data_IF_072781925714
#
_entry.id   IF_072781925714
#
_cell.length_a   1.000
_cell.length_b   1.000
_cell.length_c   1.000
_cell.angle_alpha   90.00
_cell.angle_beta   90.00
_cell.angle_gamma   90.00
#
_symmetry.space_group_name_H-M   'P 1'
#
loop_
_entity.id
_entity.type
_entity.pdbx_description
1 polymer ?
#
# COMPACT_ATOMS: atom_id res chain seq x y z
N UNK A 1 10.04 -41.27 -2.28
CA UNK A 1 9.32 -40.38 -3.34
C UNK A 1 7.60 -40.04 -3.49
N UNK A 2 7.05 -39.93 -2.11
CA UNK A 2 5.66 -39.94 -1.29
C UNK A 2 5.70 -39.30 0.14
N UNK A 3 6.84 -38.51 0.82
CA UNK A 3 6.35 -38.16 2.14
C UNK A 3 6.50 -36.89 2.32
N UNK A 4 6.70 -36.01 1.35
CA UNK A 4 6.67 -34.06 1.31
C UNK A 4 5.41 -33.47 1.17
N UNK A 5 4.47 -34.13 0.84
CA UNK A 5 3.23 -33.83 0.39
C UNK A 5 2.23 -33.82 1.44
N UNK A 6 2.20 -34.11 2.60
CA UNK A 6 1.00 -34.92 3.97
C UNK A 6 1.43 -33.61 4.90
N UNK A 7 2.22 -32.77 5.41
CA UNK A 7 2.68 -32.28 6.33
C UNK A 7 2.19 -30.69 6.18
N UNK A 8 1.47 -29.91 5.02
CA UNK A 8 0.52 -28.82 4.99
C UNK A 8 -0.88 -28.93 5.51
N UNK A 9 -1.44 -30.17 6.09
CA UNK A 9 -3.05 -29.84 6.74
C UNK A 9 -3.28 -30.62 7.96
N UNK A 10 -2.04 -30.62 8.83
CA UNK A 10 -1.97 -31.09 9.82
C UNK A 10 -2.26 -29.63 11.04
N UNK A 11 -3.20 -28.44 10.69
CA UNK A 11 -3.41 -28.02 12.07
C UNK A 11 -4.21 -28.55 12.99
N UNK A 12 -3.69 -28.81 14.12
CA UNK A 12 -3.82 -29.38 14.87
C UNK A 12 -5.44 -28.82 15.11
N UNK A 13 -6.66 -29.40 15.69
CA UNK A 13 -7.72 -29.16 16.34
C UNK A 13 -7.85 -29.08 17.63
N UNK A 14 -6.84 -28.00 18.40
CA UNK A 14 -7.08 -27.48 19.41
C UNK A 14 -8.46 -25.92 18.72
N UNK A 15 -9.84 -26.80 19.12
CA UNK A 15 -11.17 -25.51 19.09
C UNK A 15 -9.99 -24.64 20.29
N UNK A 16 -9.25 -23.46 19.60
CA UNK A 16 -9.43 -22.12 20.14
C UNK A 16 -10.82 -21.39 19.44
N UNK A 17 -11.96 -21.30 19.85
CA UNK A 17 -12.39 -20.66 19.81
C UNK A 17 -12.05 -18.84 19.32
N UNK A 18 -11.53 -18.67 17.60
CA UNK A 18 -11.44 -17.91 17.45
C UNK A 18 -12.41 -16.93 17.54
N UNK A 19 -11.75 -15.71 18.64
CA UNK A 19 -12.21 -14.35 19.19
C UNK A 19 -12.40 -13.54 17.72
N UNK A 20 -13.46 -13.20 16.81
CA UNK A 20 -12.96 -12.56 15.71
C UNK A 20 -12.76 -11.09 16.23
N UNK A 21 -11.57 -10.66 15.40
CA UNK A 21 -11.05 -9.53 16.51
C UNK A 21 -12.35 -8.22 16.13
N UNK A 22 -12.81 -7.43 16.38
CA UNK A 22 -14.37 -6.68 16.74
C UNK A 22 -14.13 -5.61 15.72
N UNK A 23 -12.75 -5.54 15.26
CA UNK A 23 -13.12 -4.54 13.76
C UNK A 23 -13.41 -5.47 12.53
N UNK A 24 -13.15 -6.67 12.41
CA UNK A 24 -13.06 -7.44 11.49
C UNK A 24 -14.86 -8.09 11.79
N UNK A 25 -15.29 -8.03 12.81
CA UNK A 25 -17.02 -8.12 12.98
C UNK A 25 -17.51 -7.09 12.48
N UNK A 26 -17.24 -5.39 12.90
CA UNK A 26 -17.73 -4.17 12.61
C UNK A 26 -17.62 -4.07 10.85
N UNK A 27 -16.65 -5.03 9.96
CA UNK A 27 -16.66 -4.95 8.39
C UNK A 27 -17.64 -6.17 8.10
N UNK A 28 -17.74 -7.05 9.14
CA UNK A 28 -18.99 -7.98 8.47
C UNK A 28 -20.12 -7.37 8.48
N UNK A 29 -20.42 -6.38 9.41
CA UNK A 29 -21.91 -5.92 9.73
C UNK A 29 -22.05 -5.15 8.82
N UNK A 30 -21.15 -3.85 8.36
CA UNK A 30 -20.84 -2.82 7.42
C UNK A 30 -21.48 -3.66 6.04
N UNK A 31 -21.36 -4.68 5.88
CA UNK A 31 -22.11 -5.42 4.21
C UNK A 31 -23.13 -5.74 4.41
N UNK A 32 -23.87 -5.42 5.35
CA UNK A 32 -25.24 -5.89 5.79
C UNK A 32 -26.75 -4.67 6.14
N UNK A 33 -25.56 -3.71 7.15
CA UNK A 33 -25.87 -2.35 7.38
C UNK A 33 -25.28 -1.23 6.68
N UNK A 34 -26.36 -0.49 6.36
CA UNK A 34 -25.62 1.00 5.80
C UNK A 34 -25.03 1.50 6.81
N UNK A 35 -23.88 1.91 6.97
CA UNK A 35 -22.95 2.39 8.42
C UNK A 35 -22.24 3.76 7.46
N UNK A 36 -22.75 5.22 8.23
CA UNK A 36 -21.89 6.38 7.23
C UNK A 36 -20.21 6.08 7.64
N UNK A 37 -19.22 6.42 6.92
CA UNK A 37 -18.12 6.77 6.68
C UNK A 37 -17.44 7.20 8.14
N UNK A 38 -18.40 8.08 8.37
CA UNK A 38 -17.17 9.03 9.66
C UNK A 38 -17.67 8.08 10.71
N UNK A 39 -18.72 7.34 11.23
CA UNK A 39 -19.51 6.32 12.49
C UNK A 39 -18.74 4.87 11.94
N UNK A 40 -18.31 4.42 10.86
CA UNK A 40 -17.78 3.21 10.88
C UNK A 40 -16.13 3.63 11.18
N UNK A 41 -15.29 5.13 10.70
CA UNK A 41 -13.86 4.82 10.93
C UNK A 41 -13.78 5.58 12.58
N UNK A 42 -15.23 6.06 13.10
CA UNK A 42 -14.81 6.66 14.37
C UNK A 42 -15.02 5.03 15.36
N UNK A 43 -15.90 3.95 15.35
CA UNK A 43 -16.02 2.98 15.89
C UNK A 43 -14.77 2.01 15.81
N UNK A 44 -14.02 1.76 13.95
CA UNK A 44 -13.63 1.25 14.46
C UNK A 44 -11.83 1.65 15.01
N UNK A 45 -12.07 2.56 14.48
CA UNK A 45 -10.66 3.87 15.79
C UNK A 45 -10.85 3.53 16.90
N UNK A 46 -11.56 3.69 17.88
CA UNK A 46 -11.66 2.98 18.82
C UNK A 46 -11.61 1.85 19.37
N UNK A 47 -12.17 0.72 18.98
CA UNK A 47 -11.65 -0.32 19.08
C UNK A 47 -10.21 -0.97 18.38
N UNK A 48 -9.57 0.14 17.83
CA UNK A 48 -8.13 -0.33 17.56
C UNK A 48 -7.58 0.06 18.64
N UNK A 49 -7.59 1.48 18.56
CA UNK A 49 -6.81 1.89 19.53
C UNK A 49 -6.91 2.23 21.29
N UNK A 50 -8.18 2.19 21.52
CA UNK A 50 -8.82 2.31 22.45
C UNK A 50 -9.27 3.66 23.16
N UNK A 51 -9.61 4.68 22.34
CA UNK A 51 -9.50 6.18 22.29
C UNK A 51 -10.45 6.71 21.28
N UNK A 52 -11.22 8.19 21.26
CA UNK A 52 -12.13 8.24 20.43
C UNK A 52 -11.09 8.90 19.39
N UNK A 53 -11.81 8.82 17.96
CA UNK A 53 -11.38 9.72 16.81
C UNK A 53 -11.62 11.08 17.07
N UNK A 54 -11.06 11.81 17.03
CA UNK A 54 -11.11 13.32 17.03
C UNK A 54 -10.50 13.97 15.06
N UNK A 55 -11.68 14.12 14.82
CA UNK A 55 -11.44 14.84 13.19
C UNK A 55 -11.58 16.17 12.90
N UNK A 56 -11.77 16.90 14.53
CA UNK A 56 -12.29 18.23 14.44
C UNK A 56 -10.38 18.74 14.82
N UNK A 57 -9.42 18.06 15.59
CA UNK A 57 -8.54 18.83 15.84
C UNK A 57 -7.44 17.55 16.12
N UNK A 58 -7.30 16.95 14.81
CA UNK A 58 -6.36 15.39 14.71
C UNK A 58 -4.85 15.82 15.33
N UNK A 59 -4.41 15.02 16.02
CA UNK A 59 -3.12 15.49 16.74
C UNK A 59 -1.93 14.37 15.91
N UNK A 60 -2.52 13.48 16.29
CA UNK A 60 -1.94 11.96 15.49
C UNK A 60 -1.93 11.96 14.11
N UNK A 61 -0.94 10.74 14.06
CA UNK A 61 -0.50 10.15 12.45
C UNK A 61 -1.94 9.63 11.91
N UNK A 62 -2.32 8.50 12.45
CA UNK A 62 -3.50 7.74 12.61
C UNK A 62 -4.75 8.46 12.66
N UNK A 63 -5.01 9.48 13.31
CA UNK A 63 -6.10 10.36 12.91
C UNK A 63 -6.12 11.45 11.87
N UNK A 64 -4.95 11.75 11.81
CA UNK A 64 -4.65 12.80 10.22
C UNK A 64 -5.00 11.76 9.52
N UNK A 65 -4.39 10.72 9.28
CA UNK A 65 -4.96 10.24 7.69
C UNK A 65 -6.12 9.33 7.57
N UNK A 66 -7.27 9.56 8.60
CA UNK A 66 -8.35 9.14 9.06
C UNK A 66 -9.12 10.57 8.36
N UNK A 67 -8.35 11.64 8.89
CA UNK A 67 -9.22 13.43 8.56
C UNK A 67 -8.85 13.20 7.20
N UNK A 68 -7.50 12.56 6.37
CA UNK A 68 -7.31 13.11 4.80
C UNK A 68 -8.53 11.75 3.89
N UNK A 69 -9.03 10.88 4.87
CA UNK A 69 -10.02 10.05 3.97
C UNK A 69 -11.08 10.64 3.95
N UNK A 70 -11.23 11.78 4.78
CA UNK A 70 -12.62 12.20 4.70
C UNK A 70 -12.73 13.17 4.37
N UNK A 71 -11.39 14.06 4.05
CA UNK A 71 -11.98 15.93 3.84
C UNK A 71 -10.33 16.14 3.25
N UNK A 72 -9.61 15.26 2.86
CA UNK A 72 -8.39 15.64 2.00
C UNK A 72 -8.53 15.46 -0.02
N UNK A 73 -9.49 15.49 0.06
CA UNK A 73 -10.03 15.44 -1.50
C UNK A 73 -9.34 14.12 -2.08
N UNK A 74 -9.95 12.81 -1.77
CA UNK A 74 -9.19 11.56 -2.33
C UNK A 74 -9.48 11.17 -3.80
N UNK A 75 -10.37 11.92 -4.25
CA UNK A 75 -10.79 11.64 -5.62
C UNK A 75 -9.54 12.86 -6.58
N UNK A 76 -8.89 13.26 -6.27
CA UNK A 76 -8.15 14.05 -6.59
C UNK A 76 -6.56 13.09 -7.01
N UNK A 77 -6.69 12.46 -6.16
CA UNK A 77 -5.48 11.62 -5.85
C UNK A 77 -5.84 9.85 -6.67
N UNK A 78 -6.91 9.79 -6.83
CA UNK A 78 -7.26 8.33 -7.46
C UNK A 78 -6.16 8.33 -8.70
N UNK A 79 -6.34 9.01 -9.74
CA UNK A 79 -5.12 8.49 -10.75
C UNK A 79 -3.88 8.08 -10.05
N UNK A 80 -3.42 9.15 -9.02
CA UNK A 80 -2.13 8.63 -8.51
C UNK A 80 -1.83 7.08 -7.81
N UNK A 81 -3.22 6.57 -7.16
CA UNK A 81 -3.60 5.13 -6.36
C UNK A 81 -3.64 4.09 -7.27
N UNK A 82 -4.27 4.28 -8.69
CA UNK A 82 -4.34 3.53 -9.63
C UNK A 82 -3.03 3.67 -9.86
N UNK A 83 -2.40 1.90 -10.27
CA UNK A 83 -1.51 1.29 -10.69
C UNK A 83 -0.97 1.30 -12.11
N UNK A 84 -1.93 1.38 -12.86
CA UNK A 84 -2.28 2.02 -13.99
C UNK A 84 -1.70 3.74 -14.76
N UNK A 85 -2.99 3.68 -14.02
CA UNK A 85 -2.62 5.52 -14.46
C UNK A 85 -1.27 5.77 -13.80
N UNK A 86 -1.22 5.73 -12.58
CA UNK A 86 0.17 6.30 -12.12
C UNK A 86 1.21 6.48 -13.18
N UNK A 87 1.32 5.56 -13.50
CA UNK A 87 2.78 5.74 -14.49
C UNK A 87 2.87 6.80 -15.60
N UNK A 88 2.12 7.55 -15.92
CA UNK A 88 1.93 8.30 -16.99
C UNK A 88 2.73 9.51 -15.83
N UNK A 89 1.95 9.70 -14.83
CA UNK A 89 2.37 11.05 -13.80
C UNK A 89 3.80 10.33 -13.53
N UNK A 90 4.22 9.28 -13.48
CA UNK A 90 6.08 9.17 -12.79
C UNK A 90 6.80 9.31 -14.39
N UNK A 91 6.11 8.98 -15.48
CA UNK A 91 6.72 9.20 -16.52
C UNK A 91 7.64 10.57 -16.58
N UNK A 92 5.92 11.46 -16.81
CA UNK A 92 5.97 13.31 -16.68
C UNK A 92 7.22 13.89 -15.73
N UNK A 93 7.11 12.82 -14.41
CA UNK A 93 7.69 13.69 -13.60
C UNK A 93 9.16 13.01 -13.07
N UNK A 94 9.45 12.10 -12.80
CA UNK A 94 10.80 11.41 -12.65
C UNK A 94 11.51 10.71 -14.06
N UNK A 95 10.75 10.45 -15.01
CA UNK A 95 10.96 9.46 -16.15
C UNK A 95 10.64 8.30 -16.19
N UNK A 96 10.42 8.04 -17.64
CA UNK A 96 9.82 6.44 -17.78
C UNK A 96 11.21 5.08 -17.33
N UNK A 97 12.02 5.56 -17.25
CA UNK A 97 13.54 4.49 -16.94
C UNK A 97 12.93 4.21 -15.44
N UNK A 98 12.34 5.00 -14.49
CA UNK A 98 12.11 4.37 -13.37
C UNK A 98 10.49 3.75 -13.28
N UNK A 99 10.14 3.15 -14.45
CA UNK A 99 9.14 2.23 -14.85
C UNK A 99 9.73 0.65 -14.99
N UNK A 100 8.66 0.14 -14.54
CA UNK A 100 9.03 -1.21 -15.12
C UNK A 100 8.26 -1.80 -16.09
N UNK A 101 9.21 -3.01 -16.70
CA UNK A 101 8.02 -3.19 -18.02
C UNK A 101 6.57 -3.62 -18.12
N UNK A 102 5.42 -2.37 -18.61
CA UNK A 102 4.34 -3.17 -19.09
C UNK A 102 4.38 -4.32 -19.32
N UNK A 103 3.64 -5.80 -19.36
CA UNK A 103 3.55 -6.66 -20.71
C UNK A 103 2.23 -6.96 -21.18
N UNK A 104 1.31 -6.61 -20.22
CA UNK A 104 -0.20 -6.16 -20.66
C UNK A 104 -1.06 -5.62 -19.52
N UNK A 105 -2.36 -5.25 -20.13
CA UNK A 105 -3.43 -4.88 -19.17
C UNK A 105 -4.80 -5.93 -19.76
N UNK A 106 -5.91 -5.49 -18.76
CA UNK A 106 -6.63 -6.73 -18.50
C UNK A 106 -8.02 -5.81 -18.18
N UNK A 107 -9.20 -5.66 -18.72
CA UNK A 107 -10.59 -5.71 -18.61
C UNK A 107 -11.08 -6.90 -17.75
N UNK A 108 -11.09 -7.82 -18.63
CA UNK A 108 -11.03 -9.11 -18.28
C UNK A 108 -10.70 -10.35 -18.19
N UNK A 109 -10.62 -11.03 -17.37
CA UNK A 109 -9.85 -11.75 -16.79
C UNK A 109 -9.51 -13.05 -17.92
N UNK A 110 -10.77 -13.46 -18.31
CA UNK A 110 -10.70 -14.15 -19.68
C UNK A 110 -9.95 -13.98 -20.88
N UNK A 111 -9.30 -12.36 -21.14
CA UNK A 111 -8.39 -12.13 -22.22
C UNK A 111 -6.97 -12.81 -21.59
N UNK A 112 -6.81 -13.03 -20.64
CA UNK A 112 -5.51 -13.28 -19.85
C UNK A 112 -4.73 -14.61 -21.35
N UNK A 113 -4.08 -14.30 -22.31
CA UNK A 113 -3.33 -15.21 -23.08
C UNK A 113 -2.29 -15.69 -22.15
N UNK A 114 -2.46 -17.00 -21.61
CA UNK A 114 -1.47 -17.84 -20.68
C UNK A 114 -0.36 -18.13 -21.06
N UNK A 115 -0.71 -18.14 -22.60
CA UNK A 115 0.71 -19.06 -23.12
C UNK A 115 2.05 -18.21 -23.79
N UNK A 116 1.08 -16.24 -23.89
CA UNK A 116 1.85 -15.45 -24.60
C UNK A 116 2.93 -14.71 -23.17
N UNK A 117 2.23 -15.04 -21.64
CA UNK A 117 2.29 -14.51 -20.31
C UNK A 117 4.34 -15.03 -20.19
N UNK A 118 5.44 -14.62 -20.50
CA UNK A 118 6.61 -15.00 -19.78
C UNK A 118 6.48 -16.06 -18.39
N UNK A 119 8.40 -16.49 -18.21
CA UNK A 119 7.87 -17.49 -17.40
C UNK A 119 7.61 -17.11 -15.87
N UNK A 120 8.04 -15.80 -15.57
CA UNK A 120 8.18 -14.74 -14.63
C UNK A 120 7.05 -13.31 -14.85
N UNK A 121 6.39 -13.04 -14.15
CA UNK A 121 5.70 -11.78 -14.07
C UNK A 121 5.09 -11.93 -13.12
N UNK A 122 4.51 -10.79 -12.90
CA UNK A 122 3.49 -9.97 -11.60
C UNK A 122 1.82 -9.56 -12.05
N UNK A 123 1.06 -10.45 -12.02
CA UNK A 123 -0.04 -9.88 -11.71
C UNK A 123 -0.83 -9.12 -10.72
N UNK A 124 -1.15 -7.90 -10.84
CA UNK A 124 -1.62 -6.64 -9.83
C UNK A 124 -3.08 -6.08 -10.32
N UNK A 125 -3.83 -5.93 -9.65
CA UNK A 125 -5.37 -5.59 -9.42
C UNK A 125 -5.06 -3.65 -9.39
N UNK A 126 -5.30 -3.24 -10.23
CA UNK A 126 -4.99 -2.20 -10.18
C UNK A 126 -5.33 -0.52 -9.50
N UNK A 127 -6.69 -1.36 -9.05
CA UNK A 127 -7.90 -0.43 -8.17
C UNK A 127 -7.63 -0.63 -6.50
N UNK A 128 -6.57 -1.49 -6.21
CA UNK A 128 -6.65 -2.15 -4.68
C UNK A 128 -5.08 -1.87 -4.50
N UNK A 129 -4.82 -2.05 -2.70
CA UNK A 129 -3.51 -2.34 -2.22
C UNK A 129 -3.37 -3.68 -2.11
N UNK A 130 -2.20 -4.75 -1.94
CA UNK A 130 -1.81 -5.65 -1.98
C UNK A 130 -2.36 -6.87 -2.63
N UNK A 131 -3.42 -6.37 -3.62
CA UNK A 131 -3.60 -8.22 -5.05
C UNK A 131 -2.57 -8.08 -5.45
N UNK A 132 -2.16 -8.43 -5.55
CA UNK A 132 -0.58 -9.02 -6.52
C UNK A 132 -0.96 -10.27 -6.45
N UNK A 133 -0.47 -11.08 -7.43
CA UNK A 133 0.04 -12.77 -7.68
C UNK A 133 1.32 -12.37 -8.57
N UNK A 134 2.24 -13.37 -7.51
CA UNK A 134 3.57 -12.88 -8.37
C UNK A 134 3.93 -14.66 -8.85
N UNK A 135 3.85 -14.87 -10.07
CA UNK A 135 4.34 -15.54 -10.82
C UNK A 135 6.05 -15.87 -11.01
N UNK A 136 6.67 -17.03 -10.22
CA UNK A 136 8.31 -16.79 -10.07
C UNK A 136 8.76 -18.01 -11.35
N UNK A 137 7.50 -18.84 -11.47
CA UNK A 137 8.00 -19.61 -12.39
C UNK A 137 6.16 -20.05 -12.91
N UNK A 138 5.74 -20.20 -14.20
CA UNK A 138 4.49 -20.43 -14.49
C UNK A 138 3.86 -21.35 -14.67
N UNK A 139 4.74 -22.19 -14.67
CA UNK A 139 4.80 -24.06 -14.16
C UNK A 139 4.09 -24.07 -12.77
N UNK A 140 4.50 -23.22 -11.62
CA UNK A 140 4.48 -23.32 -10.62
C UNK A 140 2.74 -23.82 -9.72
N UNK A 141 1.88 -22.43 -10.79
CA UNK A 141 0.51 -21.91 -11.15
C UNK A 141 -0.17 -22.70 -12.00
N UNK A 142 -1.46 -23.21 -11.83
CA UNK A 142 -2.20 -23.50 -12.57
C UNK A 142 -2.78 -21.78 -13.29
N UNK A 143 -3.09 -21.97 -15.08
CA UNK A 143 -3.76 -21.09 -15.50
C UNK A 143 -5.17 -20.62 -14.92
N UNK A 144 -5.79 -21.92 -14.46
CA UNK A 144 -7.48 -21.44 -13.97
C UNK A 144 -7.64 -20.74 -12.87
N UNK A 145 -6.54 -21.00 -11.49
CA UNK A 145 -6.66 -20.44 -10.26
C UNK A 145 -6.16 -18.63 -10.59
N UNK A 146 -5.09 -18.27 -11.10
CA UNK A 146 -4.62 -17.73 -11.82
C UNK A 146 -5.77 -16.25 -12.26
N UNK A 147 -6.37 -16.94 -13.43
CA UNK A 147 -7.84 -16.50 -13.97
C UNK A 147 -9.03 -16.13 -12.70
N UNK A 148 -9.21 -17.01 -11.80
CA UNK A 148 -10.51 -17.16 -10.95
C UNK A 148 -9.76 -15.91 -10.05
N UNK A 149 -8.91 -15.82 -9.20
CA UNK A 149 -8.17 -14.92 -8.58
C UNK A 149 -8.47 -13.56 -8.96
N UNK A 150 -7.76 -13.53 -10.88
CA UNK A 150 -7.89 -12.01 -11.07
C UNK A 150 -9.28 -11.84 -11.46
N UNK A 151 -10.21 -13.01 -11.83
CA UNK A 151 -11.72 -12.47 -11.92
C UNK A 151 -12.20 -11.48 -10.83
N UNK A 152 -12.13 -12.26 -9.48
CA UNK A 152 -12.42 -12.04 -7.91
C UNK A 152 -11.93 -10.99 -7.73
N UNK A 153 -10.75 -10.03 -7.97
CA UNK A 153 -10.64 -8.86 -7.89
C UNK A 153 -10.75 -8.09 -8.40
N UNK A 154 -11.15 -8.26 -10.40
CA UNK A 154 -12.03 -7.62 -10.67
C UNK A 154 -13.57 -7.00 -10.52
N UNK A 155 -13.81 -8.12 -9.64
CA UNK A 155 -15.74 -8.12 -9.61
C UNK A 155 -15.72 -7.32 -7.76
N UNK A 156 -14.47 -7.38 -7.14
CA UNK A 156 -14.65 -6.85 -5.55
C UNK A 156 -14.40 -5.52 -5.84
N UNK A 157 -15.01 -5.11 -4.40
CA UNK A 157 -14.68 -3.87 -4.10
C UNK A 157 -13.79 -3.50 -2.98
N UNK A 158 -12.75 -2.91 -3.42
CA UNK A 158 -11.25 -3.03 -2.23
C UNK A 158 -11.92 -1.81 -1.47
N UNK A 159 -12.64 -1.00 -1.64
CA UNK A 159 -12.88 -0.30 -0.37
C UNK A 159 -13.91 -0.53 0.64
N UNK A 160 -14.71 -1.22 1.13
CA UNK A 160 -15.19 -1.76 1.99
C UNK A 160 -14.80 -2.13 3.31
N UNK A 161 -14.04 -2.45 3.43
CA UNK A 161 -13.09 -3.08 4.30
C UNK A 161 -12.48 -1.50 5.74
N UNK A 162 -11.36 -0.83 4.56
CA UNK A 162 -11.07 0.11 4.94
C UNK A 162 -11.19 1.47 4.95
N UNK A 163 -12.59 1.36 4.21
CA UNK A 163 -12.65 2.96 3.87
C UNK A 163 -12.08 4.07 3.06
N UNK A 164 -11.10 2.88 2.65
CA UNK A 164 -9.86 3.84 1.66
C UNK A 164 -10.51 4.62 0.15
N UNK A 165 -11.57 5.93 0.43
CA UNK A 165 -11.93 6.56 -0.53
C UNK A 165 -10.96 6.80 -1.58
N UNK A 166 -9.90 6.68 -2.04
CA UNK A 166 -8.90 7.08 -3.19
C UNK A 166 -9.11 6.17 -4.41
N UNK A 167 -9.67 4.44 -3.48
CA UNK A 167 -10.05 3.65 -4.65
C UNK A 167 -11.39 3.68 -4.88
N UNK A 168 -11.94 4.88 -4.47
CA UNK A 168 -13.83 4.34 -4.82
C UNK A 168 -14.33 4.28 -6.19
N UNK A 169 -13.77 4.92 -7.25
CA UNK A 169 -13.76 5.53 -8.49
C UNK A 169 -13.04 5.05 -9.69
N UNK A 170 -11.72 4.15 -9.27
CA UNK A 170 -10.88 3.48 -9.83
C UNK A 170 -11.32 2.59 -10.60
N UNK A 171 -11.45 2.47 -12.08
CA UNK A 171 -11.83 1.33 -12.66
C UNK A 171 -10.68 -0.18 -12.62
N UNK A 172 -11.68 -0.65 -12.80
CA UNK A 172 -11.14 -2.42 -12.36
C UNK A 172 -10.36 -2.76 -13.26
N UNK A 173 -8.73 -3.04 -13.36
CA UNK A 173 -7.60 -3.60 -14.24
C UNK A 173 -7.14 -4.56 -13.57
N UNK A 174 -6.42 -5.26 -14.37
CA UNK A 174 -5.44 -6.07 -13.71
C UNK A 174 -4.14 -6.08 -14.78
N UNK A 175 -3.02 -5.57 -14.04
CA UNK A 175 -2.17 -5.13 -14.95
C UNK A 175 -1.34 -6.36 -14.92
N UNK A 176 -0.59 -6.54 -16.60
CA UNK A 176 0.46 -7.74 -16.16
C UNK A 176 2.12 -7.27 -16.01
N UNK A 177 2.94 -6.85 -15.34
CA UNK A 177 4.28 -6.68 -15.37
C UNK A 177 5.50 -7.33 -14.89
N UNK A 178 6.64 -7.26 -15.41
CA UNK A 178 7.90 -7.83 -15.39
C UNK A 178 8.21 -7.92 -13.74
N UNK A 179 8.31 -9.55 -13.51
CA UNK A 179 9.19 -9.95 -12.40
C UNK A 179 10.27 -8.99 -11.75
N UNK A 180 10.51 -8.30 -10.90
CA UNK A 180 12.01 -7.99 -10.65
C UNK A 180 12.96 -8.88 -9.85
N UNK A 181 12.38 -9.52 -9.45
CA UNK A 181 13.05 -10.76 -8.37
C UNK A 181 13.98 -11.05 -9.06
N UNK A 182 15.65 -11.23 -8.56
CA UNK A 182 16.49 -12.17 -8.53
C UNK A 182 16.33 -13.30 -7.73
N UNK A 183 16.75 -14.67 -7.68
CA UNK A 183 16.99 -15.89 -7.21
C UNK A 183 18.03 -15.24 -6.25
N UNK A 184 18.85 -14.77 -6.33
CA UNK A 184 20.22 -14.29 -5.51
C UNK A 184 20.37 -13.31 -4.80
N UNK A 185 19.46 -12.26 -4.94
CA UNK A 185 19.22 -11.02 -4.45
C UNK A 185 18.14 -10.86 -3.34
N UNK A 186 18.08 -10.16 -2.22
CA UNK A 186 17.00 -9.75 -1.07
C UNK A 186 16.35 -8.76 -2.20
N UNK A 187 15.67 -8.43 -2.67
CA UNK A 187 14.75 -7.32 -3.49
C UNK A 187 14.06 -6.59 -2.56
N UNK A 188 15.05 -5.58 -1.41
CA UNK A 188 14.28 -4.72 -0.70
C UNK A 188 13.21 -3.46 -1.39
N UNK A 189 12.09 -3.79 -0.85
CA UNK A 189 11.02 -2.42 -1.26
C UNK A 189 11.45 -1.59 -0.09
N UNK A 190 11.91 0.20 -0.71
CA UNK A 190 12.01 0.81 0.43
C UNK A 190 10.52 1.89 0.25
N UNK A 191 10.12 2.34 1.04
CA UNK A 191 8.93 2.50 1.10
C UNK A 191 9.08 4.09 2.13
N UNK A 192 8.82 5.80 1.33
CA UNK A 192 9.56 6.56 1.91
C UNK A 192 8.01 7.15 2.23
N UNK A 193 7.99 7.60 3.35
CA UNK A 193 6.86 8.78 3.78
C UNK A 193 7.48 10.25 3.73
N UNK A 194 6.73 10.81 2.50
CA UNK A 194 6.62 12.01 2.31
C UNK A 194 5.10 13.14 3.17
N UNK A 195 5.98 13.97 3.60
CA UNK A 195 4.93 14.63 4.58
C UNK A 195 4.89 16.40 3.69
N UNK A 196 3.70 16.68 3.36
CA UNK A 196 4.01 18.39 2.62
C UNK A 196 5.02 18.07 2.01
N UNK A 197 5.59 17.27 0.84
CA UNK A 197 6.47 17.12 -0.58
C UNK A 197 7.88 16.75 0.60
N UNK A 198 8.01 16.19 1.74
CA UNK A 198 9.28 15.94 2.16
C UNK A 198 9.46 14.70 2.94
N UNK A 199 10.47 14.08 2.52
CA UNK A 199 10.67 12.69 3.73
C UNK A 199 10.89 12.88 4.50
N UNK A 200 10.17 12.35 5.64
CA UNK A 200 10.54 11.99 7.09
C UNK A 200 10.90 11.17 7.70
N UNK A 201 10.69 9.77 6.85
CA UNK A 201 11.12 8.36 7.49
C UNK A 201 10.92 7.32 6.19
N UNK A 202 11.48 6.46 6.39
CA UNK A 202 11.50 5.24 5.14
C UNK A 202 11.23 3.99 6.42
N UNK A 203 10.38 2.53 5.72
CA UNK A 203 10.59 1.46 6.40
C UNK A 203 10.97 0.76 5.28
N UNK A 204 11.63 -0.13 5.50
CA UNK A 204 11.95 -1.35 4.77
C UNK A 204 11.12 -3.14 5.52
N UNK A 205 10.98 -3.46 4.46
CA UNK A 205 10.07 -5.09 5.13
C UNK A 205 11.35 -6.24 4.31
N UNK A 206 11.55 -6.84 5.83
CA UNK A 206 12.15 -7.93 5.77
C UNK A 206 11.17 -8.97 5.90
N UNK A 207 11.83 -10.10 5.84
CA UNK A 207 11.33 -11.85 5.76
C UNK A 207 9.30 -11.51 5.09
N UNK A 208 9.14 -10.75 4.62
CA UNK A 208 7.84 -10.45 4.36
C UNK A 208 6.78 -11.99 4.25
N UNK A 209 7.40 -13.03 3.67
CA UNK A 209 6.64 -14.39 3.06
C UNK A 209 7.30 -15.32 4.40
N UNK A 210 7.92 -15.49 5.20
CA UNK A 210 7.98 -16.44 6.98
C UNK A 210 7.98 -15.37 7.67
N UNK A 211 8.42 -14.72 8.45
CA UNK A 211 8.56 -13.75 9.57
C UNK A 211 8.62 -12.56 9.29
N UNK A 212 7.43 -11.78 8.77
CA UNK A 212 7.56 -10.60 8.49
C UNK A 212 8.03 -8.81 9.52
N UNK A 213 8.94 -8.47 9.22
CA UNK A 213 9.64 -7.70 9.97
C UNK A 213 9.48 -6.01 9.36
N UNK A 214 9.33 -5.01 10.08
CA UNK A 214 9.50 -3.75 9.43
C UNK A 214 10.16 -2.74 10.21
N UNK A 215 11.80 -2.20 9.81
CA UNK A 215 12.12 -1.59 10.71
C UNK A 215 12.09 0.13 10.05
N UNK A 216 12.25 1.09 10.82
CA UNK A 216 12.55 2.68 10.60
C UNK A 216 12.94 2.91 10.31
N UNK A 217 13.46 4.67 9.45
CA UNK A 217 14.79 4.69 9.17
C UNK A 217 14.76 6.61 9.45
N UNK A 218 15.38 7.08 9.70
CA UNK A 218 15.53 8.74 9.17
C UNK A 218 15.95 8.69 7.87
N UNK A 219 16.01 10.36 7.11
CA UNK A 219 16.59 9.99 5.92
C UNK A 219 17.82 9.74 5.51
N UNK A 220 18.85 10.55 7.22
CA UNK A 220 19.88 10.31 7.16
C UNK A 220 20.59 8.78 7.32
N UNK A 221 19.25 7.61 7.55
CA UNK A 221 19.72 6.51 7.64
C UNK A 221 19.28 6.11 9.24
N UNK A 222 19.28 6.75 10.40
CA UNK A 222 19.32 7.08 11.69
C UNK A 222 17.79 5.55 12.01
N UNK A 223 18.46 4.59 12.43
CA UNK A 223 17.24 3.89 12.81
C UNK A 223 16.14 4.37 14.10
N UNK A 224 15.07 4.78 13.58
CA UNK A 224 13.98 5.43 14.52
C UNK A 224 13.60 4.20 15.37
N UNK A 225 13.63 4.70 16.85
CA UNK A 225 13.56 3.46 17.79
C UNK A 225 12.01 3.20 18.50
N UNK A 226 10.81 2.77 17.28
CA UNK A 226 9.80 2.63 16.94
C UNK A 226 9.14 1.44 16.02
N UNK A 227 8.48 1.01 16.53
CA UNK A 227 7.73 -0.20 15.64
C UNK A 227 6.05 0.41 15.14
N UNK A 228 5.63 -0.10 13.88
CA UNK A 228 4.19 0.13 13.43
C UNK A 228 3.44 -1.17 12.71
N UNK A 229 2.33 -1.47 13.29
CA UNK A 229 2.00 -2.58 12.91
C UNK A 229 2.59 -4.11 12.91
N UNK A 230 4.08 -3.97 12.21
CA UNK A 230 5.12 -5.56 13.07
C UNK A 230 6.04 -5.16 13.31
N UNK A 231 6.28 -6.27 14.41
CA UNK A 231 7.53 -6.41 14.88
C UNK A 231 9.10 -5.47 14.06
N UNK A 232 9.70 -4.88 15.05
CA UNK A 232 11.20 -4.31 14.43
C UNK A 232 11.76 -5.71 13.64
N UNK A 233 12.84 -5.47 12.23
CA UNK A 233 13.35 -6.27 11.97
C UNK A 233 15.11 -5.80 12.57
N UNK A 234 16.02 -6.81 11.89
CA UNK A 234 17.25 -6.40 11.80
C UNK A 234 17.46 -5.01 10.98
N UNK A 235 19.01 -4.85 11.55
CA UNK A 235 19.54 -3.49 10.91
C UNK A 235 19.92 -3.59 9.28
N UNK A 236 18.82 -2.54 8.50
CA UNK A 236 19.18 -2.84 7.08
C UNK A 236 20.51 -2.05 6.91
N UNK A 237 21.35 -2.63 5.72
CA UNK A 237 22.22 -1.38 5.27
C UNK A 237 22.28 -0.29 4.37
N UNK A 238 22.59 0.81 4.31
CA UNK A 238 22.40 2.17 3.65
C UNK A 238 22.51 1.36 2.36
N UNK A 239 21.28 2.33 1.45
CA UNK A 239 21.32 1.85 0.07
C UNK A 239 22.20 2.97 -0.35
N UNK A 240 22.84 2.13 -1.66
CA UNK A 240 23.62 3.09 -2.14
C UNK A 240 22.91 4.13 -2.99
N UNK A 241 21.84 4.19 -3.90
CA UNK A 241 20.24 5.04 -4.00
C UNK A 241 19.61 5.99 -3.11
N UNK A 242 19.96 5.94 -1.82
CA UNK A 242 19.00 6.80 -1.08
C UNK A 242 18.86 8.27 -1.65
N UNK A 243 19.66 8.74 -1.88
CA UNK A 243 19.54 10.24 -1.79
C UNK A 243 18.56 10.28 -3.19
N UNK A 244 18.99 9.68 -4.01
CA UNK A 244 18.54 9.63 -5.34
C UNK A 244 16.71 9.28 -5.14
N UNK A 245 16.74 8.08 -4.36
CA UNK A 245 15.34 7.60 -3.87
C UNK A 245 14.38 8.90 -3.17
N UNK A 246 15.50 9.60 -2.53
CA UNK A 246 14.53 10.38 -1.45
C UNK A 246 14.17 11.46 -2.33
N UNK A 247 15.30 11.89 -3.36
CA UNK A 247 14.77 13.40 -4.70
C UNK A 247 13.31 12.57 -5.09
N UNK A 248 13.50 11.32 -5.91
CA UNK A 248 12.24 11.18 -6.49
C UNK A 248 11.02 11.07 -5.82
N UNK A 249 11.12 10.30 -4.56
CA UNK A 249 10.01 10.51 -3.63
C UNK A 249 9.45 12.04 -4.00
N UNK A 250 10.47 12.96 -3.44
CA UNK A 250 9.88 14.14 -3.04
C UNK A 250 9.57 14.86 -3.97
N UNK A 251 9.92 14.77 -5.34
CA UNK A 251 9.37 14.82 -6.71
C UNK A 251 7.93 14.71 -6.90
N UNK A 252 7.63 13.25 -6.62
CA UNK A 252 6.43 12.76 -7.19
C UNK A 252 5.33 12.94 -5.98
N UNK A 253 6.00 13.13 -4.33
CA UNK A 253 5.11 14.02 -3.62
C UNK A 253 4.59 14.95 -3.88
N UNK A 254 5.60 16.03 -4.17
CA UNK A 254 4.79 17.14 -4.77
C UNK A 254 4.76 17.89 -3.36
N UNK A 255 3.31 18.85 -3.82
CA UNK A 255 2.20 19.31 -2.75
C UNK A 255 1.17 18.48 -2.04
N UNK A 256 0.85 16.93 -2.27
CA UNK A 256 0.53 16.22 -1.03
C UNK A 256 0.94 16.30 -0.22
N UNK A 257 -0.60 16.21 0.53
CA UNK A 257 -0.10 16.59 2.24
C UNK A 257 0.40 15.29 3.48
N UNK A 258 0.02 14.68 2.07
CA UNK A 258 1.08 12.59 2.78
C UNK A 258 0.68 12.00 1.24
N UNK A 259 1.82 11.54 1.10
CA UNK A 259 1.72 10.39 0.99
C UNK A 259 3.16 9.29 0.68
N UNK A 260 3.21 7.70 0.85
CA UNK A 260 4.61 7.06 0.72
C UNK A 260 4.82 6.63 -0.35
N UNK A 261 5.43 6.66 -0.70
CA UNK A 261 6.26 6.08 -2.40
C UNK A 261 7.43 5.21 -2.56
N UNK A 262 6.76 3.92 -2.71
CA UNK A 262 7.10 2.99 -2.28
C UNK A 262 8.51 2.55 -4.02
N UNK A 263 9.80 2.18 -3.68
CA UNK A 263 10.69 1.97 -4.84
C UNK A 263 11.15 0.36 -4.65
N UNK A 264 11.57 -0.25 -5.50
CA UNK A 264 12.31 -1.27 -5.49
C UNK A 264 13.50 -0.42 -5.54
N UNK A 265 14.71 -1.42 -5.11
CA UNK A 265 16.01 -0.96 -4.93
C UNK A 265 16.62 -2.39 -5.69
N UNK A 266 17.40 -2.65 -6.98
CA UNK A 266 18.03 -3.61 -7.71
C UNK A 266 19.32 -3.32 -7.80
N UNK A 267 20.22 -4.31 -8.20
CA UNK A 267 21.92 -3.70 -8.40
C UNK A 267 22.28 -2.73 -8.95
N UNK A 268 21.00 -2.58 -10.35
CA UNK A 268 21.69 -1.85 -10.95
C UNK A 268 21.12 -0.42 -11.32
N UNK A 269 19.35 -0.69 -10.95
CA UNK A 269 18.32 0.67 -10.69
C UNK A 269 17.43 0.76 -9.67
N UNK A 270 16.69 2.04 -9.55
CA UNK A 270 15.63 2.07 -8.75
C UNK A 270 14.33 2.39 -9.26
N UNK A 271 13.14 1.22 -9.49
CA UNK A 271 12.08 0.74 -9.87
C UNK A 271 10.78 1.94 -8.90
N UNK A 272 10.38 2.26 -9.63
CA UNK A 272 8.99 2.90 -8.86
C UNK A 272 7.76 1.79 -8.59
N UNK A 273 7.27 1.45 -7.23
CA UNK A 273 6.17 0.36 -6.89
C UNK A 273 4.45 0.85 -7.35
N UNK A 274 4.32 1.71 -6.21
CA UNK A 274 3.22 2.73 -6.31
C UNK A 274 3.24 3.99 -5.41
N UNK A 275 2.32 4.62 -5.29
CA UNK A 275 1.89 5.68 -4.05
C UNK A 275 0.87 5.45 -3.31
N UNK A 276 0.87 5.38 -1.89
CA UNK A 276 0.25 4.72 -1.52
C UNK A 276 -0.48 5.92 -0.20
N UNK A 277 -1.63 6.10 -0.17
CA UNK A 277 -2.33 7.36 0.59
C UNK A 277 -2.78 7.10 1.87
N UNK A 278 -3.20 6.31 2.34
CA UNK A 278 -3.48 5.43 3.34
C UNK A 278 -2.53 3.88 3.98
N UNK A 279 -1.15 4.56 4.73
CA UNK A 279 -0.55 3.26 4.53
C UNK A 279 -1.39 2.42 5.80
N UNK A 280 -1.39 0.76 5.88
CA UNK A 280 -2.28 -0.09 6.83
C UNK A 280 -3.34 1.18 7.02
N UNK A 281 -4.25 1.17 6.08
CA UNK A 281 -5.85 2.36 6.21
C UNK A 281 -5.38 3.39 7.13
N UNK A 282 -4.36 3.46 7.51
CA UNK A 282 -4.07 4.66 8.93
C UNK A 282 -4.52 4.00 10.23
N UNK A 283 -4.69 2.71 10.46
CA UNK A 283 -4.84 1.86 11.26
C UNK A 283 -3.93 1.01 12.24
N UNK A 284 -2.89 1.32 11.74
CA UNK A 284 -1.53 0.59 12.11
C UNK A 284 -1.09 1.31 13.25
N UNK A 285 -0.55 0.24 14.10
CA UNK A 285 -0.73 0.38 15.91
C UNK A 285 1.23 1.45 15.66
N UNK A 286 1.39 2.45 16.72
CA UNK A 286 3.12 2.47 16.68
C UNK A 286 3.32 2.03 18.19
N UNK A 287 4.43 1.60 18.52
CA UNK A 287 5.05 1.18 20.02
C UNK A 287 6.71 1.46 19.92
N UNK A 288 6.73 2.77 21.37
CA UNK A 288 5.93 3.16 21.91
C UNK A 288 5.06 3.84 21.31
N UNK A 289 3.84 4.51 21.88
CA UNK A 289 2.04 4.94 21.32
C UNK A 289 2.45 6.12 20.86
N UNK A 290 3.73 7.12 21.68
CA UNK A 290 3.88 8.21 21.69
C UNK A 290 4.26 8.84 20.34
N UNK A 291 4.78 7.92 19.32
CA UNK A 291 5.59 7.76 17.80
C UNK A 291 4.15 8.55 17.00
N UNK A 292 2.92 8.18 17.36
CA UNK A 292 1.71 8.67 16.75
C UNK A 292 1.65 9.99 16.73
N UNK A 293 1.87 10.97 18.12
CA UNK A 293 1.78 11.82 17.66
C UNK A 293 2.75 12.42 17.23
N UNK A 294 4.16 12.02 17.94
CA UNK A 294 5.52 12.54 17.22
C UNK A 294 5.72 12.68 15.50
N UNK A 295 5.04 11.14 14.74
CA UNK A 295 5.24 11.23 13.57
C UNK A 295 3.65 12.47 12.67
N UNK A 296 2.50 12.41 13.49
CA UNK A 296 1.55 13.36 13.01
C UNK A 296 1.43 14.40 13.46
N UNK A 297 2.79 14.79 14.03
CA UNK A 297 3.33 16.47 13.73
C UNK A 297 4.69 16.78 12.69
N UNK A 298 4.77 15.86 12.02
CA UNK A 298 5.30 15.53 10.23
C UNK A 298 3.90 16.52 9.42
N UNK A 299 3.24 16.20 9.59
CA UNK A 299 1.89 16.76 8.95
C UNK A 299 1.27 17.45 9.60
N UNK A 300 1.45 18.74 8.15
CA UNK A 300 0.21 19.69 7.94
C UNK A 300 -0.34 19.31 7.40
N UNK A 301 -2.19 19.05 8.35
CA UNK A 301 -3.28 19.22 6.76
C UNK A 301 -3.37 20.36 6.60
N UNK A 302 -4.08 20.27 5.05
CA UNK A 302 -4.38 21.80 4.49
C UNK A 302 -5.60 22.29 5.26
N UNK A 303 -5.77 23.44 5.05
CA UNK A 303 -6.89 24.22 5.61
C UNK A 303 -7.79 23.52 5.01
N UNK A 304 -9.14 23.01 5.62
CA UNK A 304 -10.37 22.83 5.35
C UNK A 304 -11.15 23.35 4.13
N UNK A 305 -11.24 23.55 3.15
CA UNK A 305 -11.95 24.17 2.34
C UNK A 305 -12.80 23.74 1.45
N UNK A 306 -14.41 23.84 1.70
CA UNK A 306 -14.76 23.40 0.85
C UNK A 306 -15.32 23.93 -0.82
N UNK A 307 -13.81 24.58 -1.30
CA UNK A 307 -13.95 25.06 -2.61
C UNK A 307 -13.06 24.04 -3.43
N UNK A 308 -13.63 24.02 -4.78
CA UNK A 308 -12.47 23.18 -5.64
C UNK A 308 -11.11 24.10 -5.58
N UNK A 309 -11.01 25.21 -5.67
CA UNK A 309 -9.79 25.89 -6.03
C UNK A 309 -8.94 25.88 -5.80
N UNK A 310 -8.56 24.79 -4.56
CA UNK A 310 -7.71 24.36 -3.20
C UNK A 310 -6.42 24.03 -3.86
N UNK A 311 -6.53 23.09 -5.19
CA UNK A 311 -5.85 22.25 -5.68
C UNK A 311 -5.17 22.90 -7.14
N UNK A 312 -5.03 24.01 -7.71
CA UNK A 312 -4.66 24.68 -9.08
C UNK A 312 -2.73 24.38 -9.10
N UNK A 313 -2.08 23.59 -8.40
CA UNK A 313 -0.91 23.50 -8.35
C UNK A 313 -0.63 21.55 -8.59
N UNK A 314 -1.74 20.75 -8.73
CA UNK A 314 -1.60 19.19 -9.25
C UNK A 314 -1.58 18.84 -10.48
N UNK A 315 -0.55 18.63 -11.31
CA UNK A 315 -0.80 18.30 -12.84
C UNK A 315 -1.94 17.39 -12.92
N UNK A 316 -2.92 17.74 -13.32
CA UNK A 316 -3.72 16.42 -14.13
C UNK A 316 -3.76 16.68 -15.30
N UNK A 317 -3.16 16.16 -15.83
CA UNK A 317 -3.38 16.30 -17.37
C UNK A 317 -4.28 15.54 -17.93
N UNK A 318 -5.68 16.08 -18.38
CA UNK A 318 -6.68 15.09 -18.84
C UNK A 318 -6.19 14.25 -20.03
#
# INVERSE_FOLDING_TARGET
>A
MSEFIRDSFSVSKRLMKKVVAPSTLLAHISKYVTISDELYLSVRYYLTFGRRLDLANPTTFTAKIQWLKRYGHPELYAPLADKFAVRDYVSATIGSQYLNRMIAVYRNAAEIDWEKLPQSFVLKASHASGWNLIVRDKKSISRDVAIDQCTRWLTSKYTDFQRESVYKNIEPRIICVEYLGDPDVDLHEYKLYCFNGKVKMIHVDTGRFISHRRTFYSPDWDRLPFTYTYPGGETVARPQGLEKMIALAEALAGSIPFVRVDFFHTRDQIVFCEMTFYPDGGFGAFSPGKWDTTVGNYLALPAYSMSPDYHRGIPVHH
#
